data_IF_563000465813
#
_entry.id   IF_563000465813
#
_cell.length_a   1.000
_cell.length_b   1.000
_cell.length_c   1.000
_cell.angle_alpha   90.00
_cell.angle_beta   90.00
_cell.angle_gamma   90.00
#
_symmetry.space_group_name_H-M   'P 1'
#
loop_
_entity.id
_entity.type
_entity.pdbx_description
1 polymer ?
#
# COMPACT_ATOMS: atom_id res chain seq x y z
N UNK A 1 25.26 26.47 32.28
CA UNK A 1 25.26 25.61 33.85
C UNK A 1 24.07 24.76 33.99
N UNK A 2 23.84 23.72 33.40
CA UNK A 2 22.96 23.07 33.21
C UNK A 2 23.19 21.66 34.31
N UNK A 3 21.83 21.25 35.12
CA UNK A 3 21.94 20.50 36.59
C UNK A 3 22.22 18.77 36.14
N UNK A 4 23.53 18.73 36.43
CA UNK A 4 23.60 17.34 36.14
C UNK A 4 23.01 16.12 36.80
N UNK A 5 22.46 15.46 37.05
CA UNK A 5 22.09 14.55 38.32
C UNK A 5 22.90 13.33 37.99
N UNK A 6 24.13 12.68 38.50
CA UNK A 6 24.31 11.60 38.22
C UNK A 6 23.57 10.63 38.93
N UNK A 7 23.23 9.85 37.37
CA UNK A 7 22.75 8.21 38.19
C UNK A 7 23.87 7.51 38.98
N UNK A 8 23.60 7.05 40.24
CA UNK A 8 24.54 5.84 40.65
C UNK A 8 24.98 4.94 40.19
N UNK A 9 25.80 4.57 39.90
CA UNK A 9 26.29 3.33 39.18
C UNK A 9 25.33 2.31 39.61
N UNK A 10 24.93 2.02 41.35
CA UNK A 10 23.71 1.02 41.45
C UNK A 10 22.34 1.05 40.46
N UNK A 11 22.17 2.26 39.65
CA UNK A 11 21.24 1.93 39.09
C UNK A 11 21.72 1.52 37.30
N UNK A 12 22.04 1.12 36.99
CA UNK A 12 23.20 0.90 36.15
C UNK A 12 23.51 -0.89 35.63
N UNK A 13 23.61 -1.17 37.02
CA UNK A 13 23.53 -2.51 37.35
C UNK A 13 22.35 -3.29 37.32
N UNK A 14 21.23 -2.73 37.15
CA UNK A 14 19.45 -3.50 37.16
C UNK A 14 18.93 -2.87 35.69
N UNK A 15 19.80 -2.49 34.81
CA UNK A 15 19.14 -2.52 32.99
C UNK A 15 18.94 -4.35 32.75
N UNK A 16 18.11 -4.56 32.66
CA UNK A 16 17.42 -5.72 31.48
C UNK A 16 18.54 -6.27 30.74
N UNK A 17 19.15 -7.66 30.48
CA UNK A 17 20.10 -7.93 29.81
C UNK A 17 19.86 -7.66 28.40
N UNK A 18 20.87 -7.43 27.05
CA UNK A 18 20.68 -7.19 26.39
C UNK A 18 19.49 -7.51 24.88
N UNK A 19 18.58 -8.53 25.38
CA UNK A 19 17.79 -9.11 24.20
C UNK A 19 16.40 -8.13 24.36
N UNK A 20 15.90 -7.27 25.22
CA UNK A 20 14.86 -6.55 25.11
C UNK A 20 14.85 -4.93 24.87
N UNK A 21 16.10 -4.16 24.73
CA UNK A 21 16.28 -3.51 24.41
C UNK A 21 16.82 -3.39 22.86
N UNK A 22 17.17 -4.53 22.30
CA UNK A 22 17.75 -4.87 21.37
C UNK A 22 16.30 -4.85 20.38
N UNK A 23 14.99 -5.31 21.01
CA UNK A 23 14.05 -5.38 20.27
C UNK A 23 13.56 -4.17 20.11
N UNK A 24 13.62 -2.74 21.04
CA UNK A 24 13.07 -1.58 20.77
C UNK A 24 13.97 -0.92 19.72
N UNK A 25 15.62 -1.09 19.92
CA UNK A 25 16.28 -0.98 18.65
C UNK A 25 16.06 -1.49 17.19
N UNK A 26 15.34 -2.44 16.84
CA UNK A 26 14.74 -2.61 15.94
C UNK A 26 13.48 -1.09 15.39
N UNK A 27 13.31 -0.38 16.61
CA UNK A 27 11.65 0.31 16.07
C UNK A 27 12.29 1.52 16.76
N UNK A 28 13.34 1.97 17.45
CA UNK A 28 13.24 3.30 17.36
C UNK A 28 14.68 3.50 15.82
N UNK A 29 14.61 4.86 15.60
CA UNK A 29 15.65 5.10 14.57
C UNK A 29 17.11 5.19 15.61
N UNK A 30 17.82 3.97 14.81
CA UNK A 30 18.78 3.27 15.20
C UNK A 30 19.76 4.51 15.60
N UNK A 31 20.13 6.09 15.39
CA UNK A 31 20.56 6.96 15.53
C UNK A 31 19.86 7.42 17.35
N UNK A 32 18.62 7.42 17.30
CA UNK A 32 18.67 7.94 18.73
C UNK A 32 18.91 6.86 19.87
N UNK A 33 18.59 5.21 19.11
CA UNK A 33 19.13 4.32 20.51
C UNK A 33 20.32 4.37 20.72
N UNK A 34 21.53 4.36 19.61
CA UNK A 34 22.95 4.99 19.45
C UNK A 34 23.19 5.38 20.22
N UNK A 35 22.38 6.73 20.34
CA UNK A 35 22.80 8.29 21.13
C UNK A 35 22.31 8.09 22.61
N UNK A 36 21.05 7.61 22.59
CA UNK A 36 20.58 6.95 24.26
C UNK A 36 21.92 6.44 25.22
N UNK A 37 22.35 5.48 23.98
CA UNK A 37 23.31 4.19 24.55
C UNK A 37 24.72 4.83 24.76
N UNK A 38 24.95 6.05 23.86
CA UNK A 38 26.61 6.68 24.27
C UNK A 38 26.35 7.72 25.61
N UNK A 39 25.04 8.13 25.32
CA UNK A 39 24.51 9.04 26.73
C UNK A 39 24.47 8.43 27.90
N UNK A 40 23.98 6.89 27.76
CA UNK A 40 23.76 6.01 29.29
C UNK A 40 25.84 5.38 29.63
N UNK A 41 26.56 5.98 28.48
CA UNK A 41 27.68 4.94 28.67
C UNK A 41 28.02 3.37 28.16
N UNK A 42 27.15 3.00 27.38
CA UNK A 42 26.78 1.68 27.24
C UNK A 42 27.54 0.96 26.13
N UNK A 43 28.71 1.78 26.01
CA UNK A 43 29.94 1.51 24.87
C UNK A 43 29.28 -0.24 24.13
N UNK A 44 29.45 -0.85 24.87
CA UNK A 44 29.25 -2.66 24.54
C UNK A 44 27.72 -2.71 23.77
N UNK A 45 26.87 -2.10 24.70
CA UNK A 45 25.63 -2.59 23.84
C UNK A 45 25.52 -1.50 22.21
N UNK A 46 26.37 -0.13 22.04
CA UNK A 46 26.39 0.66 21.17
C UNK A 46 27.56 -0.39 20.32
N UNK A 47 28.21 -1.25 20.33
CA UNK A 47 28.86 -2.32 19.92
C UNK A 47 27.99 -3.10 19.14
N UNK A 48 27.60 -3.90 20.29
CA UNK A 48 26.02 -5.00 19.95
C UNK A 48 25.16 -4.60 18.71
N UNK A 49 24.31 -3.59 18.60
CA UNK A 49 23.79 -3.13 17.92
C UNK A 49 24.09 -2.28 16.74
N UNK A 50 25.54 -2.55 16.39
CA UNK A 50 26.39 -2.18 15.13
C UNK A 50 26.36 -4.26 14.65
N UNK A 51 26.61 -4.67 15.84
CA UNK A 51 26.83 -6.37 15.08
C UNK A 51 25.48 -7.17 14.69
N UNK A 52 24.14 -6.61 15.62
CA UNK A 52 23.04 -7.37 15.49
C UNK A 52 22.16 -7.13 14.14
N UNK A 53 22.63 -6.00 13.29
CA UNK A 53 22.19 -5.80 12.02
C UNK A 53 21.92 -6.97 10.93
N UNK A 54 22.76 -8.04 11.27
CA UNK A 54 22.95 -9.46 10.51
C UNK A 54 21.90 -11.08 11.37
N UNK A 55 21.36 -10.16 11.94
CA UNK A 55 20.76 -11.85 12.73
C UNK A 55 20.22 -11.83 14.28
N UNK A 56 18.88 -11.07 14.36
CA UNK A 56 17.94 -11.48 15.59
C UNK A 56 17.07 -12.41 15.45
N UNK A 57 17.17 -13.63 16.24
CA UNK A 57 16.39 -14.81 16.27
C UNK A 57 14.97 -14.82 16.42
N UNK A 58 14.08 -14.91 15.70
CA UNK A 58 12.78 -14.72 15.54
C UNK A 58 12.00 -15.41 16.98
N UNK A 59 12.49 -15.97 18.30
CA UNK A 59 12.30 -16.24 19.46
C UNK A 59 12.24 -14.79 20.11
N UNK A 60 13.10 -13.89 20.03
CA UNK A 60 13.58 -12.66 21.06
C UNK A 60 11.97 -11.95 20.23
N UNK A 61 11.55 -11.84 19.03
CA UNK A 61 10.50 -10.87 18.39
C UNK A 61 8.83 -11.27 19.44
N UNK A 62 8.98 -12.66 20.02
CA UNK A 62 7.63 -13.49 20.66
C UNK A 62 7.52 -12.64 22.40
N UNK A 63 9.12 -12.44 22.70
CA UNK A 63 8.56 -12.26 24.06
C UNK A 63 7.83 -11.14 24.38
N UNK A 64 7.05 -11.11 25.51
CA UNK A 64 6.10 -9.92 25.77
C UNK A 64 7.05 -9.06 27.07
N UNK A 65 7.16 -7.75 27.17
CA UNK A 65 8.18 -6.67 28.05
C UNK A 65 6.67 -7.30 29.28
N UNK A 66 7.61 -7.24 30.43
CA UNK A 66 7.29 -7.25 31.72
C UNK A 66 6.86 -5.86 32.27
N UNK A 67 5.79 -5.76 33.12
CA UNK A 67 5.34 -4.44 33.72
C UNK A 67 6.57 -3.48 33.90
N UNK A 68 7.72 -4.17 34.85
CA UNK A 68 8.73 -3.19 34.82
C UNK A 68 9.35 -2.31 33.64
N UNK A 69 9.44 -2.84 32.73
CA UNK A 69 10.05 -2.72 31.36
C UNK A 69 9.20 -1.49 30.57
N UNK A 70 7.51 -1.82 31.16
CA UNK A 70 6.63 -1.08 29.84
C UNK A 70 6.82 0.38 30.98
N UNK A 71 6.98 0.51 32.71
CA UNK A 71 6.90 1.52 33.65
C UNK A 71 8.09 2.81 33.04
N UNK A 72 9.13 1.72 32.25
CA UNK A 72 10.90 2.30 32.84
C UNK A 72 10.55 2.54 31.24
N UNK A 73 9.79 2.11 30.15
CA UNK A 73 9.73 2.42 28.69
C UNK A 73 8.93 3.85 28.69
N UNK A 74 8.04 4.09 29.34
CA UNK A 74 7.01 5.65 29.19
C UNK A 74 7.51 6.47 29.26
N UNK A 75 8.52 6.41 30.12
CA UNK A 75 8.98 8.23 30.37
C UNK A 75 9.69 8.75 28.94
N UNK A 76 10.07 7.23 28.30
CA UNK A 76 11.50 8.06 27.52
C UNK A 76 11.09 7.84 25.96
N UNK A 77 10.11 7.78 26.19
CA UNK A 77 9.45 8.00 24.66
C UNK A 77 9.29 9.31 24.35
N UNK A 78 8.60 9.85 25.17
CA UNK A 78 8.92 11.71 24.97
C UNK A 78 6.65 11.53 24.62
N UNK A 79 6.88 12.84 23.41
CA UNK A 79 5.69 13.30 23.22
C UNK A 79 4.56 12.70 21.87
N UNK A 80 5.14 11.46 21.72
CA UNK A 80 4.52 10.30 20.59
C UNK A 80 3.91 9.84 21.23
N UNK A 81 2.81 9.75 22.03
CA UNK A 81 1.79 9.03 22.07
C UNK A 81 0.89 8.19 21.32
N UNK A 82 0.48 9.64 20.38
CA UNK A 82 -0.17 9.05 19.48
C UNK A 82 -0.16 8.23 18.41
N UNK A 83 0.97 8.60 18.12
CA UNK A 83 2.04 7.84 16.82
C UNK A 83 2.58 6.07 17.35
N UNK A 84 2.93 5.89 18.56
CA UNK A 84 3.34 4.88 19.18
C UNK A 84 1.70 4.43 19.28
N UNK A 85 0.57 4.22 19.71
CA UNK A 85 -0.66 3.84 19.67
C UNK A 85 -0.57 3.07 18.44
N UNK A 86 -0.35 3.63 17.32
CA UNK A 86 -0.90 3.75 15.89
C UNK A 86 0.24 2.18 15.59
N UNK A 87 1.10 2.91 15.93
CA UNK A 87 2.32 1.73 15.70
C UNK A 87 2.20 0.38 16.46
N UNK A 88 1.66 0.56 17.90
CA UNK A 88 0.98 -0.69 18.45
C UNK A 88 -0.34 -1.41 18.12
N UNK A 89 -1.04 -0.87 16.81
CA UNK A 89 -2.14 -1.15 16.59
C UNK A 89 -3.64 -1.13 17.63
N UNK A 90 -3.40 -0.02 18.00
CA UNK A 90 -4.47 0.42 19.14
C UNK A 90 -5.65 1.45 17.86
N UNK A 91 -6.46 1.21 17.99
CA UNK A 91 -7.27 2.40 17.53
C UNK A 91 -7.33 3.69 17.86
N UNK A 92 -7.86 4.42 17.04
CA UNK A 92 -7.90 6.09 17.29
C UNK A 92 -8.80 6.34 18.43
N UNK A 93 -9.78 5.78 18.96
CA UNK A 93 -10.87 5.58 20.01
C UNK A 93 -10.18 5.44 21.35
N UNK A 94 -9.64 3.90 20.99
CA UNK A 94 -8.54 3.58 22.49
C UNK A 94 -7.60 5.09 22.59
N UNK A 95 -6.56 5.56 21.72
CA UNK A 95 -5.69 6.56 22.04
C UNK A 95 -6.14 8.07 22.46
N UNK A 96 -7.46 7.75 21.89
CA UNK A 96 -8.07 9.29 22.55
C UNK A 96 -8.81 9.21 23.80
N UNK A 97 -9.05 8.00 24.23
CA UNK A 97 -9.70 7.66 25.24
C UNK A 97 -8.56 7.61 26.52
N UNK A 98 -7.45 6.86 25.71
CA UNK A 98 -6.16 7.25 27.23
C UNK A 98 -5.55 8.30 27.34
N UNK A 99 -5.94 9.66 26.13
CA UNK A 99 -6.02 11.26 26.37
C UNK A 99 -6.63 11.39 27.12
N UNK A 100 -8.01 11.10 26.88
CA UNK A 100 -9.11 12.32 28.47
C UNK A 100 -8.92 11.25 29.24
N UNK A 101 -8.52 10.25 29.84
CA UNK A 101 -8.19 9.34 30.97
C UNK A 101 -6.79 9.72 32.01
N UNK A 102 -5.54 10.15 30.88
CA UNK A 102 -4.28 10.70 31.49
C UNK A 102 -3.54 11.89 31.85
N UNK A 103 -4.63 12.40 31.63
CA UNK A 103 -4.83 14.48 31.31
C UNK A 103 -4.08 14.56 30.53
N UNK A 104 -2.99 15.97 30.65
CA UNK A 104 -1.71 16.13 30.35
C UNK A 104 -0.20 15.64 30.33
N UNK A 105 -0.28 14.08 31.20
CA UNK A 105 0.33 14.03 31.81
C UNK A 105 1.06 12.55 30.45
N UNK A 106 1.84 13.08 29.78
CA UNK A 106 2.55 11.97 29.02
C UNK A 106 3.09 10.71 28.80
N UNK A 107 3.87 10.46 30.16
CA UNK A 107 4.06 9.58 30.52
C UNK A 107 3.15 8.65 31.57
N UNK A 108 1.80 9.09 31.76
CA UNK A 108 1.17 7.94 32.06
C UNK A 108 0.63 7.74 30.86
N UNK A 109 0.14 8.66 30.00
CA UNK A 109 -0.27 8.08 27.97
C UNK A 109 0.31 6.62 27.92
N UNK A 110 1.63 7.26 27.43
CA UNK A 110 2.54 5.94 26.58
C UNK A 110 2.82 4.60 27.94
N UNK A 111 2.58 5.07 29.02
CA UNK A 111 2.58 3.93 29.82
C UNK A 111 0.78 3.01 29.52
N UNK A 112 0.12 3.71 29.69
CA UNK A 112 -1.12 3.05 29.49
C UNK A 112 -1.42 2.64 27.70
N UNK A 113 -1.15 3.33 26.32
CA UNK A 113 -1.08 2.84 25.45
C UNK A 113 0.40 1.64 25.82
N UNK A 114 0.97 1.65 26.42
CA UNK A 114 1.71 0.33 25.94
C UNK A 114 1.45 -1.03 26.90
N UNK A 115 0.32 -0.65 28.30
CA UNK A 115 -0.22 -1.56 29.08
C UNK A 115 -1.91 -1.54 28.11
N UNK A 116 -1.99 -1.20 27.26
CA UNK A 116 -3.21 -1.59 26.68
C UNK A 116 -3.15 -2.43 25.24
N UNK A 117 -1.82 -2.22 24.67
CA UNK A 117 -1.37 -2.77 23.45
C UNK A 117 -0.95 -4.24 23.75
N UNK A 118 -0.35 -4.15 25.13
CA UNK A 118 0.01 -6.16 26.21
C UNK A 118 -1.52 -6.18 26.02
N UNK A 119 -2.30 -5.78 26.71
CA UNK A 119 -3.35 -6.60 27.02
C UNK A 119 -4.34 -6.86 25.88
N UNK A 120 -4.42 -6.57 24.58
CA UNK A 120 -4.56 -7.65 23.48
C UNK A 120 -3.88 -7.99 23.14
N UNK A 121 -3.89 -9.32 23.80
CA UNK A 121 -3.22 -10.29 22.70
C UNK A 121 -3.41 -10.47 21.49
N UNK A 122 -5.17 -10.46 21.20
CA UNK A 122 -5.54 -11.41 19.79
C UNK A 122 -4.82 -10.42 18.33
N UNK A 123 -4.57 -9.07 19.36
CA UNK A 123 -3.93 -8.53 17.54
C UNK A 123 -2.10 -8.72 18.26
N UNK A 124 -1.28 -9.58 17.41
CA UNK A 124 -0.33 -9.64 17.31
C UNK A 124 0.39 -8.72 16.37
N UNK A 125 0.84 -7.63 17.21
CA UNK A 125 1.41 -6.32 16.48
C UNK A 125 1.68 -6.78 15.42
N UNK A 126 1.35 -6.11 14.58
CA UNK A 126 1.45 -5.66 13.00
C UNK A 126 2.95 -5.35 12.80
N UNK A 127 4.69 -6.06 13.35
CA UNK A 127 5.69 -5.43 13.01
C UNK A 127 5.81 -5.22 12.24
N UNK A 128 4.89 -6.33 11.13
CA UNK A 128 5.32 -6.36 9.99
C UNK A 128 4.94 -5.37 8.72
N UNK A 129 3.85 -4.46 8.92
CA UNK A 129 3.37 -3.03 8.59
C UNK A 129 4.49 -2.72 8.98
N UNK A 130 5.60 -1.92 8.20
CA UNK A 130 6.46 -1.29 8.70
C UNK A 130 6.15 0.12 9.17
N UNK A 131 7.13 0.58 10.01
CA UNK A 131 6.33 1.96 10.49
C UNK A 131 6.11 3.34 9.05
N UNK A 132 6.73 3.13 7.91
CA UNK A 132 6.53 3.69 6.83
C UNK A 132 5.18 3.40 6.21
N UNK A 133 4.74 2.25 6.06
CA UNK A 133 2.87 1.89 5.85
C UNK A 133 1.80 2.29 6.42
N UNK A 134 2.26 2.84 7.94
CA UNK A 134 1.36 3.33 8.78
C UNK A 134 1.32 4.67 8.85
N UNK A 135 2.68 5.31 8.53
CA UNK A 135 2.48 6.47 7.95
C UNK A 135 1.89 6.96 7.17
N UNK A 136 2.02 6.35 6.20
CA UNK A 136 1.27 6.41 4.77
C UNK A 136 -0.16 6.66 5.16
N UNK A 137 -0.73 5.57 5.52
CA UNK A 137 -2.12 4.87 6.42
C UNK A 137 -2.70 6.37 6.52
N UNK A 138 -2.07 6.62 7.44
CA UNK A 138 -2.12 7.76 8.48
C UNK A 138 -2.28 9.33 7.62
N UNK A 139 -1.34 9.82 6.66
CA UNK A 139 -1.76 10.52 6.08
C UNK A 139 -2.93 10.42 5.17
N UNK A 140 -3.23 9.23 4.65
CA UNK A 140 -4.38 9.10 3.59
C UNK A 140 -5.48 9.66 4.22
N UNK A 141 -5.81 9.16 5.84
CA UNK A 141 -6.96 8.98 6.84
C UNK A 141 -6.42 10.99 6.81
N UNK A 142 -5.59 11.65 7.45
CA UNK A 142 -5.75 12.62 7.60
C UNK A 142 -6.11 13.87 6.17
N UNK A 143 -5.78 13.30 5.00
CA UNK A 143 -6.53 13.98 3.93
C UNK A 143 -7.63 13.67 3.02
N UNK A 144 -8.45 12.81 3.88
CA UNK A 144 -9.48 11.56 3.20
C UNK A 144 -10.42 12.74 2.62
N UNK A 145 -11.06 13.44 3.54
CA UNK A 145 -12.14 14.15 2.74
C UNK A 145 -11.72 15.30 1.51
N UNK A 146 -10.59 15.67 1.69
CA UNK A 146 -9.89 16.65 0.61
C UNK A 146 -9.75 15.62 -0.80
N UNK A 147 -9.38 14.42 -0.29
CA UNK A 147 -9.29 13.04 -1.78
C UNK A 147 -10.92 12.93 -1.99
N UNK A 148 -11.58 12.80 -1.19
CA UNK A 148 -12.66 12.32 -1.70
C UNK A 148 -13.82 13.58 -2.74
N UNK A 149 -13.54 14.79 -2.06
CA UNK A 149 -14.07 15.63 -2.61
C UNK A 149 -13.93 16.56 -4.02
N UNK A 150 -12.05 16.59 -4.18
CA UNK A 150 -11.19 17.32 -5.02
C UNK A 150 -11.14 16.19 -6.01
N UNK A 151 -11.06 14.91 -6.26
CA UNK A 151 -10.59 14.33 -7.18
C UNK A 151 -10.89 14.01 -8.47
N UNK A 152 -10.83 13.46 -9.20
CA UNK A 152 -11.37 13.15 -10.23
C UNK A 152 -11.37 11.67 -10.59
N UNK A 153 -11.50 11.09 -9.94
CA UNK A 153 -11.28 9.42 -9.90
C UNK A 153 -10.91 8.82 -10.98
N UNK A 154 -11.71 8.86 -11.98
CA UNK A 154 -11.92 8.42 -13.51
C UNK A 154 -10.32 8.03 -13.97
N UNK A 155 -9.32 9.84 -14.28
CA UNK A 155 -8.74 9.81 -14.31
C UNK A 155 -7.19 9.01 -13.27
N UNK A 156 -7.22 9.23 -12.09
CA UNK A 156 -6.95 8.60 -11.28
C UNK A 156 -6.74 6.47 -11.32
N UNK A 157 -7.63 6.36 -11.94
CA UNK A 157 -7.94 4.53 -12.32
C UNK A 157 -7.12 4.65 -13.32
N UNK A 158 -7.22 5.55 -14.50
CA UNK A 158 -6.81 5.40 -15.72
C UNK A 158 -5.26 4.93 -15.27
N UNK A 159 -4.72 5.87 -14.72
CA UNK A 159 -3.31 5.85 -13.98
C UNK A 159 -2.34 4.67 -13.46
N UNK A 160 -3.38 4.37 -12.55
CA UNK A 160 -3.13 3.11 -11.67
C UNK A 160 -3.40 1.53 -13.04
N UNK A 161 -4.08 2.03 -13.53
CA UNK A 161 -4.29 0.66 -14.75
C UNK A 161 -3.59 0.65 -15.54
N UNK A 162 -2.75 1.60 -16.13
CA UNK A 162 -1.57 1.94 -16.63
C UNK A 162 0.17 1.09 -15.80
N UNK A 163 -0.35 1.25 -14.87
CA UNK A 163 0.49 0.84 -13.85
C UNK A 163 0.50 -0.31 -13.03
N UNK A 164 -0.53 -1.28 -13.62
CA UNK A 164 -0.08 -2.50 -12.99
C UNK A 164 -0.81 -2.96 -11.17
N UNK A 165 -1.38 -1.37 -10.80
CA UNK A 165 -0.91 -1.25 -9.43
C UNK A 165 -2.59 -1.73 -9.32
N UNK A 166 -3.83 -1.49 -10.10
CA UNK A 166 -5.57 -1.92 -9.79
C UNK A 166 -5.61 -3.10 -10.88
N UNK A 167 -6.34 -3.78 -10.83
CA UNK A 167 -6.68 -5.04 -11.78
C UNK A 167 -8.43 -3.98 -12.59
N UNK A 168 -8.61 -4.57 -13.65
CA UNK A 168 -9.82 -4.56 -14.09
C UNK A 168 -10.92 -4.54 -13.21
N UNK A 169 -11.59 -5.79 -12.61
CA UNK A 169 -12.34 -5.84 -11.70
C UNK A 169 -12.42 -5.29 -10.61
N UNK A 170 -11.10 -4.26 -9.70
CA UNK A 170 -11.24 -3.43 -8.55
C UNK A 170 -12.01 -2.08 -9.16
N UNK A 171 -11.43 -1.72 -10.64
CA UNK A 171 -11.94 -0.88 -11.58
C UNK A 171 -13.46 -0.68 -11.37
N UNK A 172 -14.06 -1.60 -11.63
CA UNK A 172 -15.46 -1.92 -11.62
C UNK A 172 -16.18 -1.98 -10.80
N UNK A 173 -15.29 -2.63 -9.57
CA UNK A 173 -15.73 -2.86 -8.50
C UNK A 173 -15.91 -1.13 -7.79
N UNK A 174 -14.96 -0.88 -7.73
CA UNK A 174 -15.14 1.10 -7.36
C UNK A 174 -16.02 2.08 -7.87
N UNK A 175 -15.94 1.79 -9.82
CA UNK A 175 -17.37 2.14 -10.55
C UNK A 175 -18.68 2.20 -9.95
N UNK A 176 -18.97 0.67 -9.42
CA UNK A 176 -20.11 0.20 -9.26
C UNK A 176 -20.75 0.99 -7.68
N UNK A 177 -19.38 1.77 -6.92
CA UNK A 177 -20.26 2.59 -5.89
C UNK A 177 -20.77 4.19 -5.98
N UNK A 178 -21.03 4.70 -5.71
CA UNK A 178 -22.00 5.93 -5.75
C UNK A 178 -20.35 7.00 -5.61
N UNK A 179 -20.58 8.15 -6.83
CA UNK A 179 -19.71 8.83 -6.91
C UNK A 179 -19.01 9.27 -5.65
N UNK A 180 -19.73 9.74 -4.27
CA UNK A 180 -19.02 10.18 -3.45
C UNK A 180 -18.27 9.13 -2.82
N UNK A 181 -18.44 7.82 -2.92
CA UNK A 181 -17.89 6.87 -2.25
C UNK A 181 -16.64 6.19 -3.26
N UNK A 182 -16.51 6.19 -4.55
CA UNK A 182 -15.73 5.61 -5.30
C UNK A 182 -14.39 6.07 -4.79
N UNK A 183 -14.09 7.27 -4.42
CA UNK A 183 -12.94 7.78 -3.69
C UNK A 183 -12.22 6.97 -2.59
N UNK A 184 -13.37 6.99 -2.05
CA UNK A 184 -13.07 6.03 -0.57
C UNK A 184 -12.62 4.41 -0.95
N UNK A 185 -13.34 4.18 -1.61
CA UNK A 185 -13.08 2.80 -2.42
C UNK A 185 -11.81 2.61 -2.74
N UNK A 186 -11.19 3.51 -3.78
CA UNK A 186 -10.12 3.73 -4.19
C UNK A 186 -8.75 3.69 -2.98
N UNK A 187 -9.14 4.46 -1.87
CA UNK A 187 -8.09 4.90 -0.99
C UNK A 187 -7.75 3.77 -0.16
N UNK A 188 -8.91 2.54 0.52
CA UNK A 188 -9.09 1.53 0.95
C UNK A 188 -8.16 0.26 0.13
N UNK A 189 -7.94 0.24 -1.04
CA UNK A 189 -7.38 -0.41 -1.91
C UNK A 189 -6.02 0.04 -2.43
N UNK A 190 -5.73 1.31 -1.93
CA UNK A 190 -4.21 1.77 -2.08
C UNK A 190 -3.96 1.16 -1.02
N UNK A 191 -4.56 1.46 0.24
CA UNK A 191 -4.03 1.14 1.88
C UNK A 191 -3.75 -0.13 2.18
N UNK A 192 -4.49 -1.37 1.49
CA UNK A 192 -4.28 -2.41 0.84
C UNK A 192 -3.27 -3.10 0.36
N UNK A 193 -3.30 -2.43 -0.91
CA UNK A 193 -2.06 -2.73 -1.98
C UNK A 193 -0.59 -2.32 -1.32
N UNK A 194 -0.40 -1.52 -0.43
CA UNK A 194 0.63 -0.62 0.04
C UNK A 194 1.61 0.05 -1.10
N UNK A 195 2.91 -0.51 -0.93
CA UNK A 195 3.80 0.93 -1.70
C UNK A 195 3.61 1.35 -2.91
N UNK A 196 3.43 -0.12 -3.68
CA UNK A 196 3.33 0.37 -5.14
C UNK A 196 1.78 0.90 -5.34
N UNK A 197 1.20 0.78 -4.92
CA UNK A 197 0.03 1.01 -5.14
C UNK A 197 -0.18 2.77 -4.26
N UNK A 198 0.63 3.03 -3.37
CA UNK A 198 0.74 4.61 -3.53
C UNK A 198 1.76 5.14 -3.95
N UNK A 199 2.77 5.15 -3.97
CA UNK A 199 3.41 5.58 -5.16
C UNK A 199 2.84 6.02 -6.04
N UNK A 200 2.16 5.31 -6.93
CA UNK A 200 1.49 4.82 -8.44
C UNK A 200 0.40 5.86 -8.01
N UNK A 201 -0.31 6.15 -6.80
CA UNK A 201 -1.26 6.72 -6.47
C UNK A 201 -1.38 8.32 -6.59
N UNK A 202 0.34 8.33 -5.65
CA UNK A 202 0.47 9.72 -5.45
C UNK A 202 1.16 10.01 -6.65
N UNK A 203 1.97 9.68 -7.72
CA UNK A 203 2.64 10.15 -9.24
C UNK A 203 1.73 10.31 -9.80
N UNK A 204 0.63 9.75 -9.85
CA UNK A 204 -0.85 10.26 -10.23
C UNK A 204 -1.40 11.60 -10.14
N UNK A 205 -1.45 11.62 -8.70
CA UNK A 205 -1.95 12.85 -8.36
C UNK A 205 -1.26 14.05 -8.87
N UNK A 206 -0.19 13.92 -8.78
CA UNK A 206 0.90 15.05 -9.88
C UNK A 206 0.61 15.07 -10.91
N UNK A 207 0.39 13.89 -11.28
CA UNK A 207 0.45 13.96 -13.00
C UNK A 207 -1.17 14.70 -13.88
N UNK A 208 -2.41 14.51 -12.68
CA UNK A 208 -3.25 15.26 -13.13
C UNK A 208 -3.59 16.80 -12.71
N UNK A 209 -2.73 17.24 -11.68
CA UNK A 209 -2.94 18.32 -10.73
C UNK A 209 -2.95 18.64 -9.51
N UNK A 210 -2.85 17.21 -8.81
CA UNK A 210 -3.23 17.54 -7.85
C UNK A 210 -2.43 17.63 -7.02
N UNK A 211 -1.36 18.57 -7.25
CA UNK A 211 -0.17 18.43 -6.73
C UNK A 211 0.18 19.18 -5.28
N UNK A 212 -0.79 19.66 -4.70
CA UNK A 212 -1.02 20.53 -3.15
C UNK A 212 -1.35 18.91 -2.36
N UNK A 213 -1.97 18.12 -2.69
CA UNK A 213 -2.77 17.14 -2.39
C UNK A 213 -1.37 16.20 -2.25
N UNK A 214 -0.62 15.67 -3.01
CA UNK A 214 0.11 14.79 -3.50
C UNK A 214 1.45 15.30 -3.09
N UNK A 215 1.88 16.78 -2.33
CA UNK A 215 2.72 17.12 -1.24
C UNK A 215 2.35 16.78 0.23
N UNK A 216 0.75 16.79 0.14
CA UNK A 216 0.38 16.67 1.74
C UNK A 216 0.35 15.13 1.88
N UNK A 217 0.64 14.14 0.99
CA UNK A 217 0.79 12.88 0.84
C UNK A 217 2.05 12.36 1.31
N UNK A 218 3.29 13.59 0.77
CA UNK A 218 4.55 13.03 0.96
C UNK A 218 5.20 12.64 1.74
N UNK A 219 5.29 11.61 1.91
CA UNK A 219 6.45 10.94 3.18
C UNK A 219 7.31 11.52 3.35
N UNK A 220 8.20 11.99 4.60
CA UNK A 220 9.19 12.66 4.28
C UNK A 220 10.15 11.89 4.66
N UNK A 221 10.67 10.80 3.32
CA UNK A 221 11.84 9.99 3.09
C UNK A 221 12.87 10.72 3.29
N UNK A 222 13.26 10.59 4.83
CA UNK A 222 14.66 11.16 4.97
C UNK A 222 15.57 10.71 3.55
N UNK A 223 16.50 10.86 3.15
CA UNK A 223 17.49 10.56 2.33
C UNK A 223 17.90 9.55 2.43
N UNK A 224 17.38 8.03 3.05
CA UNK A 224 18.17 7.13 2.86
C UNK A 224 17.98 6.74 1.24
N UNK A 225 19.14 7.27 0.64
CA UNK A 225 19.33 7.25 -0.70
C UNK A 225 19.03 5.71 -0.75
N UNK A 226 18.10 5.13 -1.84
CA UNK A 226 17.19 3.67 -2.15
C UNK A 226 18.53 3.27 -2.22
N UNK A 227 19.00 2.42 -1.53
CA UNK A 227 19.80 1.03 -1.55
C UNK A 227 19.34 0.31 -2.54
N UNK A 228 19.72 -0.12 -3.89
CA UNK A 228 18.99 -0.92 -4.73
C UNK A 228 18.65 -2.10 -4.79
N UNK A 229 19.08 -2.49 -3.57
CA UNK A 229 18.64 -3.89 -2.80
C UNK A 229 16.83 -3.69 -2.67
N UNK A 230 16.21 -3.02 -3.73
CA UNK A 230 15.30 -3.90 -3.80
C UNK A 230 15.53 -5.18 -3.60
N UNK A 231 15.34 -6.44 -2.72
CA UNK A 231 15.24 -7.87 -2.39
C UNK A 231 14.92 -8.10 -4.25
N UNK A 232 15.93 -8.21 -4.88
CA UNK A 232 15.92 -9.07 -6.11
C UNK A 232 15.26 -10.44 -6.05
N UNK A 233 13.51 -10.71 -5.65
CA UNK A 233 13.51 -11.68 -5.43
C UNK A 233 14.21 -12.96 -7.01
N UNK A 234 15.06 -13.25 -6.15
CA UNK A 234 15.72 -14.31 -7.08
C UNK A 234 14.73 -15.55 -7.40
N UNK A 235 14.34 -15.26 -8.55
CA UNK A 235 13.90 -16.41 -8.98
C UNK A 235 13.10 -17.49 -8.47
N UNK A 236 12.26 -17.47 -7.73
CA UNK A 236 10.76 -17.83 -6.98
C UNK A 236 9.91 -18.04 -8.24
N UNK A 237 10.20 -19.30 -9.24
CA UNK A 237 9.93 -19.68 -10.39
C UNK A 237 9.27 -19.26 -11.30
N UNK A 238 8.93 -18.39 -12.01
CA UNK A 238 7.82 -17.36 -12.97
C UNK A 238 7.03 -18.52 -13.73
N UNK A 239 6.99 -20.08 -13.29
CA UNK A 239 6.46 -20.69 -13.48
C UNK A 239 4.69 -20.95 -12.75
N UNK A 240 4.66 -20.03 -11.77
CA UNK A 240 3.58 -20.40 -10.62
C UNK A 240 2.72 -19.20 -11.39
N UNK A 241 2.83 -17.95 -11.68
CA UNK A 241 1.88 -17.25 -11.87
C UNK A 241 1.29 -17.05 -13.43
N UNK A 242 0.25 -17.27 -12.66
CA UNK A 242 -1.05 -17.13 -13.85
C UNK A 242 -1.60 -16.60 -14.38
N UNK A 243 -0.68 -15.12 -15.02
CA UNK A 243 -1.52 -13.93 -15.58
C UNK A 243 -1.18 -14.11 -16.94
N UNK A 244 -2.26 -14.40 -17.92
CA UNK A 244 -2.06 -13.92 -19.04
C UNK A 244 -0.89 -12.95 -19.84
N UNK A 245 -0.03 -13.34 -20.48
CA UNK A 245 0.84 -12.22 -20.84
C UNK A 245 -0.23 -10.72 -21.62
N UNK A 246 -1.15 -11.32 -22.42
CA UNK A 246 -1.60 -10.25 -23.31
C UNK A 246 -2.49 -9.17 -22.17
N UNK A 247 -3.29 -9.23 -21.03
CA UNK A 247 -3.68 -8.70 -20.17
C UNK A 247 -2.60 -7.94 -19.48
N UNK A 248 -1.84 -8.12 -19.38
CA UNK A 248 -0.27 -6.87 -18.78
C UNK A 248 -0.01 -6.24 -19.77
N UNK A 249 -0.04 -6.47 -21.06
CA UNK A 249 0.24 -5.69 -22.48
C UNK A 249 -1.20 -4.65 -22.81
N UNK A 250 -2.28 -5.18 -22.79
CA UNK A 250 -3.52 -4.31 -22.60
C UNK A 250 -3.23 -3.08 -21.48
N UNK A 251 -3.05 -3.82 -20.35
CA UNK A 251 -2.57 -2.03 -19.26
C UNK A 251 -1.90 -1.56 -19.19
N UNK A 252 -1.00 -1.93 -19.84
CA UNK A 252 0.62 -1.25 -19.86
C UNK A 252 0.02 0.13 -20.87
N UNK A 253 -0.58 -0.65 -22.00
CA UNK A 253 -0.77 0.64 -23.01
C UNK A 253 -2.45 1.15 -22.39
N UNK A 254 -2.95 1.13 -21.86
CA UNK A 254 -4.42 1.20 -21.33
C UNK A 254 -4.90 3.30 -21.62
N UNK A 255 -3.88 3.51 -21.19
CA UNK A 255 -4.20 5.30 -21.54
C UNK A 255 -3.97 5.30 -23.00
N UNK A 256 -3.11 4.79 -23.76
CA UNK A 256 -3.43 4.80 -25.39
C UNK A 256 -4.49 4.78 -26.06
N UNK A 257 -4.58 3.21 -25.89
CA UNK A 257 -5.90 2.84 -26.04
C UNK A 257 -7.19 3.56 -25.66
N UNK A 258 -7.34 3.91 -24.93
CA UNK A 258 -8.37 5.25 -24.17
C UNK A 258 -8.66 6.54 -24.99
N UNK A 259 -7.58 7.10 -25.19
CA UNK A 259 -7.01 8.51 -25.61
C UNK A 259 -7.34 8.20 -27.37
N UNK A 260 -6.63 6.99 -28.16
CA UNK A 260 -6.21 7.39 -29.12
C UNK A 260 -6.79 6.60 -30.46
N UNK A 261 -8.21 5.73 -29.88
CA UNK A 261 -9.06 4.87 -31.09
C UNK A 261 -10.27 5.10 -30.86
N UNK A 262 -10.74 5.19 -32.30
CA UNK A 262 -12.25 5.34 -32.27
C UNK A 262 -13.02 3.69 -32.14
N UNK A 263 -14.09 3.33 -31.14
CA UNK A 263 -14.01 2.44 -30.69
C UNK A 263 -15.30 1.85 -32.05
N UNK A 264 -16.09 2.40 -32.47
CA UNK A 264 -16.73 2.11 -33.58
C UNK A 264 -17.09 0.75 -34.60
N UNK A 265 -15.73 1.01 -35.14
CA UNK A 265 -15.30 0.01 -36.39
C UNK A 265 -14.36 -1.18 -35.95
N UNK A 266 -13.84 -0.99 -34.27
CA UNK A 266 -13.35 -2.05 -33.08
C UNK A 266 -14.24 -3.04 -32.91
N UNK A 267 -15.74 -2.57 -32.07
CA UNK A 267 -16.46 -3.07 -31.56
C UNK A 267 -17.34 -4.04 -32.62
N UNK A 268 -18.07 -3.15 -34.28
CA UNK A 268 -18.50 -4.28 -35.37
C UNK A 268 -17.38 -5.19 -35.22
N UNK A 269 -16.34 -5.36 -35.59
CA UNK A 269 -15.06 -6.17 -35.80
C UNK A 269 -15.54 -7.76 -34.69
N UNK A 270 -15.29 -7.09 -33.51
CA UNK A 270 -14.95 -7.83 -32.18
C UNK A 270 -16.69 -8.76 -32.27
N UNK A 271 -17.73 -7.78 -32.29
CA UNK A 271 -19.28 -8.26 -32.50
C UNK A 271 -19.24 -9.66 -33.87
N UNK A 272 -19.15 -9.24 -34.86
CA UNK A 272 -18.76 -9.96 -36.01
C UNK A 272 -17.58 -11.35 -35.66
N UNK A 273 -16.88 -11.51 -34.62
CA UNK A 273 -16.01 -12.57 -34.52
C UNK A 273 -16.32 -13.52 -33.19
N UNK A 274 -17.45 -12.56 -32.68
CA UNK A 274 -17.97 -13.36 -31.64
C UNK A 274 -16.96 -13.18 -30.21
N UNK A 275 -16.41 -12.30 -30.20
CA UNK A 275 -15.48 -12.34 -29.15
C UNK A 275 -16.08 -10.97 -28.20
N UNK A 276 -16.93 -10.31 -28.93
CA UNK A 276 -18.17 -9.40 -27.80
C UNK A 276 -19.14 -9.74 -28.11
N UNK A 277 -20.27 -9.75 -27.01
CA UNK A 277 -21.47 -9.75 -27.60
C UNK A 277 -22.43 -9.18 -28.13
N UNK A 278 -23.69 -9.13 -28.52
CA UNK A 278 -24.39 -7.56 -28.80
C UNK A 278 -25.09 -6.91 -27.84
N UNK A 279 -24.84 -7.37 -26.53
CA UNK A 279 -25.58 -6.73 -24.98
C UNK A 279 -24.13 -5.98 -25.13
N UNK A 280 -22.65 -6.82 -24.95
CA UNK A 280 -21.46 -6.30 -24.60
C UNK A 280 -21.35 -4.61 -25.35
N UNK A 281 -21.54 -4.96 -26.43
CA UNK A 281 -21.75 -3.99 -27.47
C UNK A 281 -22.27 -2.97 -27.03
N UNK A 282 -23.61 -3.05 -27.10
CA UNK A 282 -24.98 -1.80 -26.34
C UNK A 282 -24.07 -2.07 -24.58
N UNK A 283 -23.42 -2.25 -24.29
CA UNK A 283 -22.73 -1.82 -22.74
C UNK A 283 -21.73 -0.22 -23.39
N UNK A 284 -20.70 -1.40 -24.37
CA UNK A 284 -19.82 -0.14 -24.83
C UNK A 284 -20.11 1.09 -24.88
N UNK A 285 -21.34 1.29 -26.23
CA UNK A 285 -21.84 2.43 -26.79
C UNK A 285 -22.72 3.08 -25.57
N UNK A 286 -23.22 3.06 -24.82
CA UNK A 286 -23.90 3.66 -23.67
C UNK A 286 -22.83 4.74 -23.11
N UNK A 287 -21.62 4.61 -23.39
CA UNK A 287 -20.87 5.53 -22.79
C UNK A 287 -20.92 6.99 -23.49
N UNK A 288 -20.49 7.90 -22.73
CA UNK A 288 -21.39 9.69 -23.30
C UNK A 288 -20.03 9.83 -23.85
N UNK A 289 -18.77 9.85 -23.35
CA UNK A 289 -17.79 9.91 -24.52
C UNK A 289 -17.03 9.24 -24.86
N UNK A 290 -15.98 8.98 -26.08
CA UNK A 290 -15.06 8.21 -26.60
C UNK A 290 -14.47 7.24 -25.59
N UNK A 291 -13.83 8.21 -24.47
CA UNK A 291 -12.99 7.86 -23.60
C UNK A 291 -13.64 6.86 -22.79
N UNK A 292 -14.58 7.24 -22.45
CA UNK A 292 -15.90 6.46 -21.67
C UNK A 292 -16.28 4.95 -22.67
N UNK A 293 -16.36 5.10 -23.66
CA UNK A 293 -16.50 3.64 -24.57
C UNK A 293 -15.76 2.95 -24.87
N UNK A 294 -14.33 3.73 -25.17
CA UNK A 294 -13.24 2.54 -24.97
C UNK A 294 -12.57 2.17 -23.47
N UNK A 295 -13.01 3.12 -22.53
CA UNK A 295 -12.75 2.27 -20.92
C UNK A 295 -14.15 1.22 -20.80
N UNK A 296 -15.12 1.05 -21.35
CA UNK A 296 -15.62 -0.51 -21.88
C UNK A 296 -15.68 -0.99 -22.44
N UNK A 297 -14.94 -0.60 -23.67
CA UNK A 297 -14.63 -1.85 -24.38
C UNK A 297 -12.93 -2.56 -23.95
N UNK A 298 -11.89 -1.62 -23.22
CA UNK A 298 -11.00 -2.11 -22.19
C UNK A 298 -11.19 -3.67 -20.92
N UNK A 299 -11.92 -2.74 -20.10
CA UNK A 299 -12.67 -3.44 -18.83
C UNK A 299 -13.46 -4.90 -19.98
N UNK A 300 -13.86 -5.02 -21.15
CA UNK A 300 -14.85 -6.07 -21.49
C UNK A 300 -13.29 -7.25 -21.91
N UNK A 301 -12.30 -6.15 -22.49
CA UNK A 301 -11.02 -6.97 -23.41
C UNK A 301 -10.64 -8.02 -21.85
N UNK A 302 -10.20 -7.13 -20.95
CA UNK A 302 -9.14 -7.89 -19.92
C UNK A 302 -10.10 -9.00 -19.10
N UNK A 303 -11.18 -9.25 -19.55
CA UNK A 303 -11.95 -10.13 -19.06
C UNK A 303 -12.32 -11.55 -20.05
N UNK A 304 -11.82 -11.08 -21.88
CA UNK A 304 -11.91 -12.20 -22.64
C UNK A 304 -10.18 -12.72 -22.57
N UNK A 305 -10.38 -13.83 -23.02
CA UNK A 305 -9.07 -14.61 -23.31
C UNK A 305 -8.52 -14.32 -24.55
N UNK A 306 -7.29 -14.92 -25.09
CA UNK A 306 -6.14 -14.72 -25.52
C UNK A 306 -6.58 -14.39 -27.30
N UNK A 307 -7.87 -14.74 -27.72
CA UNK A 307 -8.31 -15.00 -28.55
C UNK A 307 -9.04 -13.49 -28.91
N UNK A 308 -9.49 -12.95 -27.70
CA UNK A 308 -10.23 -11.92 -27.71
C UNK A 308 -9.35 -10.65 -28.25
N UNK A 309 -7.95 -10.71 -27.41
CA UNK A 309 -7.05 -9.92 -27.78
C UNK A 309 -6.17 -10.08 -29.32
N UNK A 310 -6.11 -11.01 -29.82
CA UNK A 310 -5.73 -11.44 -31.24
C UNK A 310 -6.59 -10.71 -32.18
N UNK A 311 -8.32 -10.86 -32.13
CA UNK A 311 -8.97 -10.45 -32.56
C UNK A 311 -8.69 -8.81 -32.38
N UNK A 312 -9.00 -8.32 -31.40
CA UNK A 312 -8.82 -6.75 -31.34
C UNK A 312 -7.66 -6.10 -32.13
N UNK A 313 -6.40 -6.80 -31.78
CA UNK A 313 -4.92 -6.52 -32.61
C UNK A 313 -5.38 -6.49 -34.44
N UNK A 314 -6.31 -7.47 -34.36
CA UNK A 314 -6.23 -7.82 -35.70
C UNK A 314 -7.54 -6.34 -36.63
N UNK A 315 -8.14 -6.23 -35.42
CA UNK A 315 -9.13 -5.01 -35.69
C UNK A 315 -8.53 -3.51 -36.16
N UNK A 316 -7.86 -3.35 -35.14
CA UNK A 316 -6.41 -2.50 -35.01
C UNK A 316 -6.18 -2.09 -36.37
N UNK A 317 -5.15 -3.48 -36.79
CA UNK A 317 -4.69 -2.94 -38.04
C UNK A 317 -5.21 -3.43 -39.57
N UNK A 318 -6.39 -3.08 -39.13
CA UNK A 318 -7.76 -3.12 -40.29
C UNK A 318 -7.18 -1.74 -40.89
N UNK A 319 -7.24 -0.90 -39.80
CA UNK A 319 -7.04 0.52 -40.34
C UNK A 319 -5.66 1.27 -40.09
N UNK A 320 -5.49 1.42 -41.11
CA UNK A 320 -3.84 2.40 -41.06
C UNK A 320 -3.19 3.08 -39.84
N UNK A 321 -4.21 3.78 -39.52
CA UNK A 321 -4.56 4.94 -38.80
C UNK A 321 -3.82 4.06 -36.90
N UNK A 322 -4.29 2.61 -36.83
CA UNK A 322 -3.96 2.08 -35.59
C UNK A 322 -3.21 0.92 -35.57
N UNK A 323 -2.43 1.37 -36.44
CA UNK A 323 -1.41 0.12 -37.21
C UNK A 323 -0.38 -0.32 -36.46
N UNK A 324 0.35 1.00 -36.05
CA UNK A 324 1.51 1.36 -35.02
C UNK A 324 1.41 0.77 -34.00
N UNK A 325 -0.04 1.41 -33.38
CA UNK A 325 -0.83 1.21 -31.58
C UNK A 325 -0.70 -0.08 -31.97
N UNK A 326 -1.04 -1.09 -32.57
CA UNK A 326 -0.91 -2.55 -32.47
C UNK A 326 0.18 -2.93 -32.08
N UNK A 327 0.84 -2.84 -33.35
CA UNK A 327 2.06 -3.08 -33.14
C UNK A 327 2.92 -2.58 -31.62
N UNK A 328 3.10 -1.40 -31.48
CA UNK A 328 3.36 -1.13 -29.90
C UNK A 328 2.85 -2.20 -29.18
N UNK A 329 1.39 -2.36 -28.65
CA UNK A 329 0.80 -2.81 -27.83
C UNK A 329 0.81 -4.68 -27.64
N UNK A 330 1.53 -5.19 -29.39
CA UNK A 330 2.04 -6.77 -29.48
C UNK A 330 3.80 -6.59 -28.80
N UNK A 331 4.34 -5.67 -29.29
CA UNK A 331 5.72 -5.92 -28.80
C UNK A 331 5.84 -5.05 -27.61
N UNK A 332 4.95 -4.98 -26.41
CA UNK A 332 5.02 -4.24 -25.25
C UNK A 332 5.95 -5.14 -24.38
N UNK A 333 7.15 -4.75 -23.53
CA UNK A 333 7.92 -5.55 -22.70
C UNK A 333 7.39 -5.83 -21.55
N UNK A 334 6.91 -6.77 -21.38
CA UNK A 334 6.65 -7.15 -20.00
C UNK A 334 7.46 -8.34 -18.83
N UNK A 335 8.10 -7.22 -17.48
CA UNK A 335 8.99 -8.17 -16.74
C UNK A 335 8.14 -8.59 -16.15
N UNK A 336 9.02 -9.33 -15.16
CA UNK A 336 8.52 -10.03 -13.65
C UNK A 336 8.06 -9.61 -13.09
N UNK A 337 8.46 -8.28 -13.10
CA UNK A 337 7.73 -7.39 -11.69
C UNK A 337 6.27 -7.16 -12.08
N UNK A 338 5.62 -6.75 -13.77
CA UNK A 338 4.78 -6.20 -14.40
C UNK A 338 4.04 -7.37 -14.01
N UNK A 339 4.48 -8.56 -14.06
CA UNK A 339 3.14 -10.15 -13.71
C UNK A 339 3.54 -10.86 -12.30
N UNK A 340 4.22 -10.50 -11.61
CA UNK A 340 4.34 -10.33 -10.11
C UNK A 340 3.11 -9.53 -9.47
N UNK A 341 2.90 -8.00 -10.01
CA UNK A 341 1.97 -6.78 -9.63
C UNK A 341 1.03 -7.39 -9.71
N UNK A 342 0.54 -7.45 -11.06
CA UNK A 342 -0.61 -8.14 -11.41
C UNK A 342 -1.37 -8.85 -11.28
N UNK A 343 -0.39 -10.29 -10.67
CA UNK A 343 -0.99 -11.53 -9.89
C UNK A 343 -1.11 -10.92 -8.33
N UNK A 344 -0.76 -10.01 -7.85
CA UNK A 344 -1.02 -9.39 -6.72
C UNK A 344 -2.00 -8.90 -6.33
N UNK A 345 -2.30 -8.37 -7.57
CA UNK A 345 -3.68 -7.49 -7.51
C UNK A 345 -4.81 -8.80 -7.62
N UNK A 346 -5.43 -9.41 -8.54
CA UNK A 346 -5.80 -10.48 -8.93
C UNK A 346 -6.29 -11.28 -7.86
N UNK A 347 -5.29 -11.57 -6.72
CA UNK A 347 -4.83 -12.79 -5.43
C UNK A 347 -5.82 -11.88 -4.37
N UNK A 348 -6.14 -10.68 -3.88
CA UNK A 348 -6.48 -10.04 -3.31
C UNK A 348 -8.08 -10.34 -3.17
N UNK A 349 -8.74 -10.24 -4.74
CA UNK A 349 -10.10 -10.65 -4.81
C UNK A 349 -10.87 -12.01 -4.36
N UNK A 350 -9.91 -13.03 -4.58
CA UNK A 350 -10.38 -14.35 -4.26
C UNK A 350 -10.65 -14.42 -2.29
N UNK A 351 -9.85 -13.40 -2.12
CA UNK A 351 -9.83 -13.52 -0.45
C UNK A 351 -11.21 -12.76 0.27
N UNK A 352 -10.92 -11.59 -0.73
CA UNK A 352 -12.90 -11.04 -0.20
C UNK A 352 -13.62 -11.36 -0.60
N UNK A 353 -13.99 -12.39 -1.73
CA UNK A 353 -15.29 -12.63 -2.12
C UNK A 353 -15.65 -13.63 -1.29
N UNK A 354 -14.33 -14.52 -0.67
CA UNK A 354 -14.50 -15.65 -0.02
C UNK A 354 -15.42 -15.48 1.70
N UNK A 355 -15.00 -14.16 2.12
CA UNK A 355 -15.04 -13.03 3.33
C UNK A 355 -16.61 -13.07 3.24
N UNK A 356 -17.01 -12.21 2.06
CA UNK A 356 -18.93 -11.48 2.22
C UNK A 356 -19.61 -13.03 1.58
N UNK A 357 -19.15 -13.76 1.04
CA UNK A 357 -20.31 -14.94 1.10
C UNK A 357 -20.57 -15.49 2.64
N UNK A 358 -19.98 -15.73 3.59
CA UNK A 358 -19.48 -15.72 5.13
C UNK A 358 -20.48 -15.37 5.83
N UNK A 359 -20.44 -13.99 5.26
CA UNK A 359 -20.89 -12.87 6.63
C UNK A 359 -22.48 -13.10 5.92
N UNK A 360 -23.03 -13.55 4.62
CA UNK A 360 -24.61 -13.26 4.22
C UNK A 360 -24.58 -14.45 4.34
N UNK A 361 -24.17 -15.48 4.61
CA UNK A 361 -24.45 -17.06 5.32
C UNK A 361 -25.09 -17.08 6.42
N UNK A 362 -24.69 -15.94 7.59
CA UNK A 362 -25.05 -15.85 9.29
C UNK A 362 -25.99 -14.65 9.60
N UNK A 363 -26.40 -13.96 8.07
CA UNK A 363 -27.99 -13.73 8.45
C UNK A 363 -29.32 -14.03 7.81
#
# INVERSE_FOLDING_TARGET
>A
MLIVQVLSEDALSQIPSDKELLRLSVNCETRMLHDLALHLGMEEMVRRIKQVKSSIPDDILDCIPSDEILDRLAPLIGKIVFQLGIELGLSVEEIESIKEKCDRDLTAQNKEVLFTWRKDRTVKPTIRETTFDAQKKYRIRENENRIIQDIQISQILDHMMTHLVISADDRLDIEHYPRHDQNKALLDIVIKRREPAYSVFVDGLRNYGYEDIANDLKCVTHDISPSPTLVSAENEGLSDWNVPLYKVRLQKNYLKVITDIQHESIVDHLISREVVSVDDGEKIESGKTPQEKNRNLMDMLLRKNERGFNEFLKALRKDSIYADLAEQIEKTEVTSTDMATLHKCNFFEKENFTQQSKDSLHQ
#
